data_IF_517057463257
#
_entry.id   IF_517057463257
#
_cell.length_a   1.000
_cell.length_b   1.000
_cell.length_c   1.000
_cell.angle_alpha   90.00
_cell.angle_beta   90.00
_cell.angle_gamma   90.00
#
_symmetry.space_group_name_H-M   'P 1'
#
loop_
_entity.id
_entity.type
_entity.pdbx_description
1 polymer ?
#
# COMPACT_ATOMS: atom_id res chain seq x y z
N UNK A 1 -3.63 15.85 -0.78
CA UNK A 1 -4.27 16.54 0.62
C UNK A 1 -4.85 15.71 0.94
N UNK A 2 -5.12 15.37 2.32
CA UNK A 2 -6.31 14.92 3.29
C UNK A 2 -7.41 15.74 4.00
N UNK A 3 -8.04 14.72 3.81
CA UNK A 3 -9.37 15.77 4.63
C UNK A 3 -8.98 16.67 5.98
N UNK A 4 -8.95 16.61 6.52
CA UNK A 4 -8.25 17.52 7.25
C UNK A 4 -7.56 18.73 6.98
N UNK A 5 -6.54 18.58 5.88
CA UNK A 5 -6.30 20.33 4.96
C UNK A 5 -7.30 21.16 4.02
N UNK A 6 -8.59 20.42 4.49
CA UNK A 6 -10.01 21.22 4.39
C UNK A 6 -10.35 22.21 5.82
N UNK A 7 -9.34 22.27 7.16
CA UNK A 7 -9.81 22.49 7.90
C UNK A 7 -9.05 23.77 8.94
N UNK A 8 -9.13 24.63 9.16
CA UNK A 8 -8.37 25.46 9.69
C UNK A 8 -8.61 24.93 11.42
N UNK A 9 -7.28 24.72 12.30
CA UNK A 9 -7.68 24.42 13.41
C UNK A 9 -7.68 25.91 14.24
N UNK A 10 -8.58 26.56 14.50
CA UNK A 10 -8.37 27.75 15.48
C UNK A 10 -8.71 28.05 16.58
N UNK A 11 -8.14 28.61 17.72
CA UNK A 11 -8.32 29.09 18.98
C UNK A 11 -9.68 29.40 19.23
N UNK A 12 -10.63 28.53 19.96
CA UNK A 12 -12.14 29.36 20.75
C UNK A 12 -11.80 30.44 21.39
N UNK A 13 -12.30 31.36 20.28
CA UNK A 13 -12.59 33.03 20.82
C UNK A 13 -13.12 32.86 22.21
N UNK A 14 -14.16 31.96 22.94
CA UNK A 14 -14.49 31.88 24.18
C UNK A 14 -13.03 31.26 25.65
N UNK A 15 -12.17 31.04 24.58
CA UNK A 15 -11.13 30.72 25.76
C UNK A 15 -10.37 31.29 26.76
N UNK A 16 -10.58 31.09 27.87
CA UNK A 16 -9.95 31.83 28.89
C UNK A 16 -8.35 31.94 29.88
N UNK A 17 -7.78 31.83 30.56
CA UNK A 17 -6.43 31.81 31.01
C UNK A 17 -6.51 30.47 31.98
N UNK A 18 -8.04 30.72 32.46
CA UNK A 18 -8.26 29.73 33.68
C UNK A 18 -9.12 28.37 33.07
N UNK A 19 -9.41 28.42 32.01
CA UNK A 19 -10.00 27.13 31.36
C UNK A 19 -8.97 26.45 30.95
N UNK A 20 -9.93 25.28 30.65
CA UNK A 20 -8.65 23.60 29.95
C UNK A 20 -7.77 23.95 28.91
N UNK A 21 -6.52 24.07 29.15
CA UNK A 21 -5.61 24.49 28.13
C UNK A 21 -5.34 23.65 27.05
N UNK A 22 -6.61 22.38 26.67
CA UNK A 22 -6.58 21.33 25.50
C UNK A 22 -7.87 21.57 25.15
N UNK A 23 -8.88 22.40 25.77
CA UNK A 23 -9.93 22.97 25.76
C UNK A 23 -9.85 23.55 24.36
N UNK A 24 -9.06 24.53 24.19
CA UNK A 24 -9.10 25.70 23.17
C UNK A 24 -8.79 25.51 21.73
N UNK A 25 -8.97 24.40 20.93
CA UNK A 25 -8.28 24.61 19.45
C UNK A 25 -9.60 23.79 18.91
N UNK A 26 -10.26 24.69 17.86
CA UNK A 26 -11.35 23.72 16.96
C UNK A 26 -11.03 23.73 15.48
N UNK A 27 -11.39 22.73 15.03
CA UNK A 27 -11.34 22.40 13.29
C UNK A 27 -12.37 23.46 13.14
N UNK A 28 -12.42 24.10 11.98
CA UNK A 28 -13.24 24.60 10.79
C UNK A 28 -12.94 25.01 9.58
N UNK A 29 -13.87 24.19 9.07
CA UNK A 29 -14.13 24.28 7.68
C UNK A 29 -13.54 25.70 6.62
N UNK A 30 -12.44 25.25 6.17
CA UNK A 30 -12.02 26.26 5.02
C UNK A 30 -12.53 26.64 3.76
N UNK A 31 -13.99 27.42 4.52
CA UNK A 31 -14.85 27.47 2.64
C UNK A 31 -13.96 28.11 1.71
N UNK A 32 -12.93 29.24 2.35
CA UNK A 32 -12.09 30.41 1.42
C UNK A 32 -11.14 29.75 0.55
N UNK A 33 -10.67 28.54 1.31
CA UNK A 33 -9.32 27.10 0.50
C UNK A 33 -10.35 26.85 -0.58
N UNK A 34 -11.62 26.00 0.24
CA UNK A 34 -12.98 25.17 -0.89
C UNK A 34 -13.17 25.62 -1.93
N UNK A 35 -13.80 27.05 -1.58
CA UNK A 35 -14.43 28.01 -3.02
C UNK A 35 -13.27 28.35 -4.01
N UNK A 36 -11.66 28.56 -3.38
CA UNK A 36 -10.90 29.03 -4.08
C UNK A 36 -10.02 27.63 -5.05
N UNK A 37 -10.24 26.58 -4.46
CA UNK A 37 -9.85 25.71 -5.27
C UNK A 37 -10.81 25.12 -6.56
N UNK A 38 -12.27 25.28 -6.14
CA UNK A 38 -13.06 25.41 -7.65
C UNK A 38 -13.04 26.08 -8.54
N UNK A 39 -12.35 27.47 -8.12
CA UNK A 39 -11.97 28.31 -9.25
C UNK A 39 -10.69 28.10 -10.50
N UNK A 40 -9.61 27.61 -9.91
CA UNK A 40 -8.26 26.78 -10.52
C UNK A 40 -7.51 26.16 -9.52
N UNK A 41 -6.25 25.68 -10.11
CA UNK A 41 -5.51 25.04 -9.48
C UNK A 41 -4.59 25.70 -7.74
N UNK A 42 -4.76 24.82 -7.20
CA UNK A 42 -4.31 25.60 -6.03
C UNK A 42 -2.78 26.39 -6.22
N UNK A 43 -2.75 27.54 -5.37
CA UNK A 43 -1.69 28.67 -5.10
C UNK A 43 -0.44 28.13 -5.19
N UNK A 44 -0.42 26.68 -4.11
CA UNK A 44 0.56 25.91 -3.16
C UNK A 44 1.72 25.05 -4.35
N UNK A 45 0.74 24.91 -5.25
CA UNK A 45 1.72 23.59 -6.29
C UNK A 45 0.90 22.65 -6.30
N UNK A 46 -0.26 22.50 -5.13
CA UNK A 46 -1.22 21.26 -5.24
C UNK A 46 -2.08 20.99 -6.15
N UNK A 47 -2.00 19.67 -6.61
CA UNK A 47 -2.41 19.18 -8.39
C UNK A 47 -3.74 18.83 -8.09
N UNK A 48 -4.63 19.18 -8.60
CA UNK A 48 -6.14 19.09 -9.39
C UNK A 48 -6.56 17.19 -8.63
N UNK A 49 -5.32 16.58 -8.84
CA UNK A 49 -5.49 15.13 -8.62
C UNK A 49 -5.65 14.94 -6.90
N UNK A 50 -4.52 15.60 -6.12
CA UNK A 50 -4.58 15.39 -4.92
C UNK A 50 -5.46 16.05 -4.38
N UNK A 51 -6.41 17.08 -4.89
CA UNK A 51 -7.70 18.29 -4.13
C UNK A 51 -8.60 16.38 -4.95
N UNK A 52 -8.99 16.70 -5.73
CA UNK A 52 -10.19 15.88 -5.85
C UNK A 52 -9.73 14.28 -5.10
N UNK A 53 -8.82 13.96 -4.37
CA UNK A 53 -8.40 12.76 -3.42
C UNK A 53 -9.45 13.45 -2.64
N UNK A 54 -8.95 14.10 -1.91
CA UNK A 54 -8.92 14.94 -0.41
C UNK A 54 -10.72 15.24 -0.86
N UNK A 55 -10.83 15.82 -1.76
CA UNK A 55 -12.24 16.41 -1.58
C UNK A 55 -13.35 14.81 -1.63
N UNK A 56 -12.88 14.09 -2.13
CA UNK A 56 -13.45 13.06 -2.25
C UNK A 56 -13.70 12.14 -1.40
N UNK A 57 -12.85 12.20 -0.61
CA UNK A 57 -12.81 11.23 0.81
C UNK A 57 -13.84 12.03 1.93
N UNK A 58 -13.34 13.69 1.87
CA UNK A 58 -14.48 14.50 2.90
C UNK A 58 -15.40 14.37 2.56
N UNK A 59 -16.13 14.51 1.52
CA UNK A 59 -17.80 14.19 0.79
C UNK A 59 -18.22 13.08 1.12
N UNK A 60 -17.63 12.08 1.04
CA UNK A 60 -17.74 10.35 0.60
C UNK A 60 -18.26 10.57 2.34
N UNK A 61 -17.19 10.93 3.64
CA UNK A 61 -17.02 10.22 4.58
C UNK A 61 -18.41 11.57 5.28
N UNK A 62 -18.95 12.51 4.88
CA UNK A 62 -20.08 13.44 5.62
C UNK A 62 -20.99 12.88 4.82
N UNK A 63 -21.30 12.68 4.07
CA UNK A 63 -22.96 12.23 3.42
C UNK A 63 -22.86 10.61 3.69
N UNK A 64 -21.55 9.60 4.33
CA UNK A 64 -22.38 8.28 4.76
C UNK A 64 -22.10 8.66 6.33
N UNK A 65 -21.75 9.85 7.05
CA UNK A 65 -22.27 9.77 8.66
C UNK A 65 -23.76 10.31 8.70
N UNK A 66 -24.10 11.42 7.60
CA UNK A 66 -25.60 11.71 7.55
C UNK A 66 -26.51 10.96 6.83
N UNK A 67 -26.02 9.68 6.49
CA UNK A 67 -27.15 8.62 5.97
C UNK A 67 -27.34 7.53 6.93
N UNK A 68 -26.27 7.67 8.14
CA UNK A 68 -26.03 6.67 9.24
C UNK A 68 -26.45 7.04 11.06
N UNK A 69 -25.64 7.98 10.92
CA UNK A 69 -25.49 8.18 12.20
C UNK A 69 -25.82 9.92 12.83
N UNK A 70 -25.65 10.76 11.52
CA UNK A 70 -25.80 12.37 11.80
C UNK A 70 -24.50 13.04 12.85
N UNK A 71 -23.31 12.28 12.88
CA UNK A 71 -22.31 13.06 13.56
C UNK A 71 -21.36 13.46 12.25
N UNK A 72 -22.29 14.21 11.87
CA UNK A 72 -21.38 15.02 10.71
C UNK A 72 -20.54 16.52 11.17
N UNK A 73 -19.44 16.45 10.40
CA UNK A 73 -18.53 17.62 10.86
C UNK A 73 -18.87 19.31 10.12
N UNK A 74 -19.51 18.68 9.00
CA UNK A 74 -19.56 19.82 8.11
C UNK A 74 -21.27 20.43 8.41
N UNK A 75 -21.70 21.59 7.81
CA UNK A 75 -22.40 22.45 8.07
C UNK A 75 -23.25 21.91 6.32
N UNK A 76 -24.60 22.93 6.11
CA UNK A 76 -25.38 22.35 5.07
C UNK A 76 -25.24 23.39 3.66
N UNK A 77 -24.40 24.23 4.36
CA UNK A 77 -23.85 24.82 3.00
C UNK A 77 -22.51 24.92 2.78
N UNK A 78 -21.59 24.09 4.22
CA UNK A 78 -20.16 23.98 3.53
C UNK A 78 -20.16 22.56 2.88
N UNK A 79 -21.10 21.64 3.29
CA UNK A 79 -20.96 20.35 2.48
C UNK A 79 -21.39 20.59 0.84
N UNK A 80 -22.48 21.83 0.72
CA UNK A 80 -22.38 21.94 -0.68
C UNK A 80 -21.45 22.68 -1.19
N UNK A 81 -20.21 23.27 -0.76
CA UNK A 81 -19.55 24.04 -1.70
C UNK A 81 -18.50 22.92 -1.50
N UNK A 82 -18.50 21.97 -0.77
CA UNK A 82 -17.45 20.83 -0.88
C UNK A 82 -17.70 20.15 -2.52
N UNK A 83 -19.56 19.66 -2.47
CA UNK A 83 -19.86 18.96 -3.48
C UNK A 83 -19.50 19.57 -4.94
N UNK A 84 -19.77 21.08 -4.60
CA UNK A 84 -19.25 22.21 -5.82
C UNK A 84 -18.30 21.82 -6.48
N UNK A 85 -17.13 22.30 -5.21
CA UNK A 85 -15.91 21.87 -6.07
C UNK A 85 -15.54 20.79 -6.06
N UNK A 86 -15.61 19.27 -5.57
CA UNK A 86 -15.61 17.96 -5.75
C UNK A 86 -15.48 18.13 -7.57
N UNK A 87 -16.74 18.44 -7.28
CA UNK A 87 -17.49 18.34 -9.49
C UNK A 87 -16.50 19.24 -9.77
N UNK A 88 -16.27 20.10 -9.66
CA UNK A 88 -15.44 21.43 -10.79
C UNK A 88 -13.83 20.99 -10.85
N UNK A 89 -13.62 20.72 -10.10
CA UNK A 89 -11.94 19.97 -9.70
C UNK A 89 -12.00 18.62 -10.87
N UNK A 90 -13.42 17.60 -10.53
CA UNK A 90 -13.37 16.38 -11.38
C UNK A 90 -13.45 16.92 -12.93
N UNK A 91 -13.97 17.38 -13.29
CA UNK A 91 -14.43 18.14 -14.23
C UNK A 91 -13.18 18.28 -15.18
N UNK A 92 -11.91 19.08 -14.86
CA UNK A 92 -10.73 19.78 -14.98
C UNK A 92 -9.85 18.07 -15.42
N UNK A 93 -10.04 17.23 -14.28
CA UNK A 93 -9.91 15.87 -14.83
C UNK A 93 -10.39 15.14 -15.26
N UNK A 94 -11.24 15.64 -16.03
CA UNK A 94 -11.93 14.84 -16.76
C UNK A 94 -13.10 13.78 -16.73
N UNK A 95 -13.42 13.87 -15.42
CA UNK A 95 -13.94 12.46 -14.63
C UNK A 95 -15.44 13.01 -14.60
N UNK A 96 -16.14 12.26 -14.85
CA UNK A 96 -17.62 13.14 -14.62
C UNK A 96 -18.31 12.97 -13.46
N UNK A 97 -18.74 13.69 -12.66
CA UNK A 97 -19.37 13.83 -11.75
C UNK A 97 -21.04 14.61 -11.09
N UNK A 98 -21.97 14.07 -11.69
CA UNK A 98 -23.36 14.32 -11.34
C UNK A 98 -24.47 13.63 -10.32
N UNK A 99 -23.92 13.81 -9.14
CA UNK A 99 -24.98 13.09 -8.27
C UNK A 99 -26.38 14.69 -8.34
N UNK A 100 -28.14 13.41 -8.09
CA UNK A 100 -29.09 14.19 -7.88
C UNK A 100 -28.91 14.95 -6.97
N UNK A 101 -28.62 15.63 -6.36
CA UNK A 101 -28.40 16.52 -5.18
C UNK A 101 -27.18 16.85 -4.88
N UNK A 102 -27.10 18.30 -3.83
CA UNK A 102 -26.31 19.33 -3.68
C UNK A 102 -26.07 19.35 -2.92
N UNK A 103 -26.53 19.07 -1.62
CA UNK A 103 -26.39 18.94 -0.16
C UNK A 103 -27.31 17.97 0.69
N UNK A 104 -26.69 18.24 2.15
CA UNK A 104 -27.61 17.10 2.79
C UNK A 104 -29.28 16.97 2.98
N UNK A 105 -30.30 18.10 2.80
CA UNK A 105 -31.13 18.41 3.08
C UNK A 105 -31.73 17.66 1.98
N UNK A 106 -31.05 17.69 0.22
CA UNK A 106 -31.33 17.27 -0.89
C UNK A 106 -31.21 15.60 -1.05
N UNK A 107 -29.96 15.27 -0.57
CA UNK A 107 -29.32 13.85 -0.25
C UNK A 107 -30.80 12.99 0.50
N UNK A 108 -30.93 13.86 1.38
CA UNK A 108 -32.01 13.13 2.51
C UNK A 108 -33.35 12.61 1.56
N UNK A 109 -33.73 13.88 0.92
CA UNK A 109 -35.01 14.26 -0.14
C UNK A 109 -34.91 12.92 -1.26
N UNK A 110 -33.35 12.97 -1.93
CA UNK A 110 -33.65 11.60 -2.55
C UNK A 110 -33.60 10.40 -2.27
N UNK A 111 -32.25 9.85 -1.01
CA UNK A 111 -33.03 8.73 -0.64
C UNK A 111 -34.03 8.11 -0.10
N UNK A 112 -34.70 9.31 0.49
CA UNK A 112 -35.90 9.33 0.73
C UNK A 112 -37.59 8.97 -0.10
N UNK A 113 -37.07 9.09 -1.45
CA UNK A 113 -37.89 9.21 -2.83
C UNK A 113 -37.06 7.81 -3.06
N UNK A 114 -36.19 7.21 -3.00
CA UNK A 114 -35.66 5.75 -3.61
C UNK A 114 -35.95 4.72 -2.63
N UNK A 115 -36.64 4.71 -1.48
CA UNK A 115 -37.02 3.60 -0.44
C UNK A 115 -35.76 2.99 0.42
N UNK A 116 -35.03 4.24 0.53
CA UNK A 116 -33.86 3.85 1.30
C UNK A 116 -33.66 4.10 2.92
N UNK A 117 -34.90 4.54 3.16
CA UNK A 117 -35.40 5.81 4.41
C UNK A 117 -34.75 4.74 5.71
N UNK A 118 -35.14 3.22 5.30
CA UNK A 118 -34.94 2.29 6.68
C UNK A 118 -33.47 1.90 6.34
N UNK A 119 -32.95 1.72 5.52
CA UNK A 119 -31.35 1.12 5.16
C UNK A 119 -30.60 1.94 5.27
N UNK A 120 -29.71 1.51 5.72
CA UNK A 120 -28.30 2.49 6.70
C UNK A 120 -27.43 1.60 5.06
N UNK A 121 -27.66 0.24 5.04
CA UNK A 121 -27.16 -0.42 4.44
C UNK A 121 -27.16 -0.18 2.63
N UNK A 122 -28.48 -0.02 2.72
CA UNK A 122 -28.91 0.79 1.10
C UNK A 122 -28.28 2.56 0.69
N UNK A 123 -28.19 3.50 2.00
CA UNK A 123 -27.88 4.39 1.63
C UNK A 123 -26.02 4.38 1.42
N UNK A 124 -25.47 3.57 2.19
CA UNK A 124 -24.26 3.05 2.00
C UNK A 124 -24.04 2.65 0.52
N UNK A 125 -24.61 1.73 0.28
CA UNK A 125 -24.56 1.17 -1.39
C UNK A 125 -24.75 1.80 -2.11
N UNK A 126 -25.39 3.05 -2.63
CA UNK A 126 -25.76 3.77 -3.49
C UNK A 126 -24.29 4.86 -3.50
N UNK A 127 -24.65 5.51 -1.99
CA UNK A 127 -22.89 5.82 -2.00
C UNK A 127 -21.58 5.83 -2.68
N UNK A 128 -21.01 3.96 -2.64
CA UNK A 128 -20.48 3.10 -2.64
C UNK A 128 -20.52 3.18 -4.86
N UNK A 129 -22.08 2.99 -5.17
CA UNK A 129 -22.20 3.00 -6.36
C UNK A 129 -22.08 4.36 -7.05
N UNK A 130 -21.88 5.60 -6.52
CA UNK A 130 -22.01 6.90 -6.58
C UNK A 130 -20.39 7.57 -6.99
N UNK A 131 -19.30 6.77 -6.00
CA UNK A 131 -18.37 6.99 -5.90
C UNK A 131 -16.70 6.27 -6.35
N UNK A 132 -17.33 5.04 -6.30
CA UNK A 132 -16.67 3.81 -6.55
C UNK A 132 -15.96 4.25 -8.33
N UNK A 133 -16.71 4.96 -8.90
CA UNK A 133 -16.34 5.27 -10.98
C UNK A 133 -14.92 6.36 -10.70
N UNK A 134 -15.94 7.59 -9.34
CA UNK A 134 -14.45 8.71 -9.70
C UNK A 134 -12.80 7.57 -8.47
N UNK A 135 -13.25 7.14 -7.72
CA UNK A 135 -12.17 6.68 -7.08
C UNK A 135 -11.52 5.65 -8.17
N UNK A 136 -11.44 4.66 -8.88
CA UNK A 136 -11.71 3.79 -9.99
C UNK A 136 -10.52 4.72 -11.28
N UNK A 137 -11.35 6.00 -11.83
CA UNK A 137 -10.65 6.99 -12.18
C UNK A 137 -9.51 8.06 -11.31
N UNK A 138 -9.72 8.43 -10.29
CA UNK A 138 -8.36 9.24 -9.65
C UNK A 138 -7.06 8.21 -9.45
N UNK A 139 -7.65 6.77 -9.42
CA UNK A 139 -6.69 5.86 -8.80
C UNK A 139 -5.71 5.48 -10.59
N UNK A 140 -6.41 5.42 -11.33
CA UNK A 140 -5.98 5.29 -12.69
C UNK A 140 -5.34 6.37 -13.31
N UNK A 141 -5.62 7.63 -12.99
CA UNK A 141 -4.88 9.12 -13.08
C UNK A 141 -3.40 9.44 -11.82
N UNK A 142 -3.56 8.94 -10.81
CA UNK A 142 -2.95 8.36 -9.75
C UNK A 142 -1.74 7.60 -10.65
N UNK A 143 -2.11 7.00 -10.77
CA UNK A 143 -1.26 5.50 -11.63
C UNK A 143 -0.45 5.80 -12.45
N UNK A 144 -1.18 6.52 -13.77
CA UNK A 144 -0.39 7.27 -15.07
C UNK A 144 0.32 8.60 -14.40
N UNK A 145 0.22 9.44 -13.43
CA UNK A 145 1.11 10.21 -12.75
C UNK A 145 2.23 9.25 -11.78
N UNK A 146 1.66 8.04 -11.83
CA UNK A 146 2.85 7.62 -10.91
C UNK A 146 4.09 6.87 -11.72
N UNK A 147 3.21 6.35 -13.02
CA UNK A 147 4.11 5.96 -14.26
C UNK A 147 5.52 7.13 -14.76
N UNK A 148 4.84 8.43 -14.18
CA UNK A 148 5.79 9.17 -14.19
C UNK A 148 6.91 10.14 -13.20
N UNK A 149 6.38 10.11 -11.68
CA UNK A 149 6.94 9.68 -10.99
C UNK A 149 7.20 8.75 -9.90
N UNK A 150 7.81 7.75 -9.69
CA UNK A 150 7.33 6.23 -9.04
C UNK A 150 6.96 6.66 -7.08
N UNK A 151 6.23 5.30 -6.87
CA UNK A 151 5.91 5.64 -5.70
C UNK A 151 5.92 6.73 -4.58
N UNK A 152 4.76 7.82 -4.76
CA UNK A 152 4.46 8.53 -3.39
C UNK A 152 3.15 7.77 -2.97
N UNK A 153 2.97 8.04 -1.78
CA UNK A 153 1.30 7.94 -1.21
C UNK A 153 0.97 9.83 -0.95
N UNK A 154 0.15 9.67 -0.65
CA UNK A 154 -0.68 11.08 -0.55
C UNK A 154 0.05 12.43 0.19
N UNK A 155 1.00 11.79 0.93
CA UNK A 155 1.87 12.72 1.86
C UNK A 155 3.47 12.47 1.31
N UNK A 156 3.65 12.20 0.06
CA UNK A 156 5.20 11.72 -0.42
C UNK A 156 5.59 10.67 0.21
N UNK A 157 5.18 9.87 1.48
CA UNK A 157 5.55 8.57 2.06
C UNK A 157 4.69 7.54 1.30
N UNK A 158 5.80 6.67 1.25
CA UNK A 158 5.62 5.12 1.47
C UNK A 158 4.33 4.60 1.97
N UNK A 159 3.24 3.62 1.24
CA UNK A 159 2.46 2.73 2.14
C UNK A 159 3.19 1.53 2.56
N UNK A 160 3.15 1.33 4.13
CA UNK A 160 3.48 0.20 4.83
C UNK A 160 4.14 -0.74 4.03
N UNK A 161 5.03 -1.59 4.07
CA UNK A 161 5.54 -2.60 3.83
C UNK A 161 5.08 -3.88 4.88
N UNK A 162 4.56 -4.89 4.46
CA UNK A 162 4.03 -6.17 5.40
C UNK A 162 4.66 -7.02 4.90
N UNK A 163 6.14 -7.75 5.42
CA UNK A 163 6.93 -8.71 5.14
C UNK A 163 6.97 -9.42 5.93
N UNK A 164 8.09 -11.06 6.29
CA UNK A 164 8.51 -11.62 6.99
C UNK A 164 7.74 -12.48 8.08
N UNK A 165 6.77 -12.89 7.46
CA UNK A 165 5.76 -13.54 7.83
C UNK A 165 6.31 -15.23 8.41
N UNK A 166 5.68 -15.71 9.72
CA UNK A 166 6.35 -16.37 10.56
C UNK A 166 5.52 -17.62 10.26
N UNK A 167 4.18 -17.08 10.37
CA UNK A 167 2.87 -18.09 10.84
C UNK A 167 1.96 -17.75 9.86
N UNK A 168 0.73 -17.91 10.16
CA UNK A 168 -0.64 -18.02 9.32
C UNK A 168 -0.61 -16.87 8.46
N UNK A 169 -1.51 -16.99 7.42
CA UNK A 169 -1.12 -15.32 6.66
C UNK A 169 -2.01 -14.25 7.51
N UNK A 170 -1.47 -13.30 7.30
CA UNK A 170 -1.79 -12.06 8.81
C UNK A 170 -3.19 -11.48 7.72
N UNK A 171 -4.14 -11.45 8.81
CA UNK A 171 -4.90 -10.62 8.57
C UNK A 171 -5.25 -8.82 8.87
N UNK A 172 -5.08 -8.52 7.47
CA UNK A 172 -4.53 -7.29 7.15
C UNK A 172 -5.66 -6.39 7.18
N UNK A 173 -6.50 -5.65 7.97
CA UNK A 173 -7.62 -4.69 7.72
C UNK A 173 -6.67 -3.29 7.49
N UNK A 174 -7.62 -2.50 6.67
CA UNK A 174 -6.89 -1.51 6.33
C UNK A 174 -8.03 -0.71 7.32
N UNK A 175 -7.41 -0.22 8.52
CA UNK A 175 -7.89 0.91 9.72
C UNK A 175 -8.51 2.13 8.97
N UNK A 176 -7.08 2.56 8.26
CA UNK A 176 -7.83 3.79 7.40
C UNK A 176 -7.53 3.98 6.22
N UNK A 177 -8.70 3.93 5.62
CA UNK A 177 -8.56 3.46 3.90
C UNK A 177 -8.36 5.03 3.58
N UNK A 178 -7.89 6.22 4.03
CA UNK A 178 -7.43 7.59 3.51
C UNK A 178 -6.19 7.75 3.78
N UNK A 179 -5.62 7.24 4.23
CA UNK A 179 -3.85 7.26 4.86
C UNK A 179 -3.40 6.68 4.33
N UNK A 180 -3.48 5.48 4.11
CA UNK A 180 -3.02 3.95 3.49
C UNK A 180 -2.90 3.42 4.46
N UNK A 181 -3.03 3.70 6.17
CA UNK A 181 -2.56 2.95 7.52
C UNK A 181 -3.33 1.49 7.32
N UNK A 182 -1.96 0.26 7.07
CA UNK A 182 -2.73 -0.50 6.98
C UNK A 182 -2.36 -1.60 8.56
N UNK A 183 -3.93 -1.86 9.34
CA UNK A 183 -3.73 -2.45 10.94
C UNK A 183 -3.87 -4.30 10.46
N UNK A 184 -3.08 -4.52 11.13
CA UNK A 184 -3.15 -5.98 11.37
C UNK A 184 -3.74 -6.84 12.63
N UNK A 185 -5.15 -7.29 12.06
CA UNK A 185 -6.47 -7.16 12.78
C UNK A 185 -6.06 -8.76 13.85
N UNK A 186 -5.30 -9.67 12.79
CA UNK A 186 -4.75 -11.23 13.25
C UNK A 186 -3.53 -11.31 13.15
N UNK A 187 -3.22 -11.90 14.07
CA UNK A 187 -1.56 -12.28 13.68
C UNK A 187 -0.43 -11.38 13.37
N UNK A 188 -0.73 -10.36 14.25
CA UNK A 188 0.36 -9.04 13.56
C UNK A 188 1.54 -9.50 14.36
N UNK A 189 1.68 -10.18 15.77
CA UNK A 189 2.90 -10.50 15.90
C UNK A 189 3.87 -11.69 15.19
N UNK A 190 3.19 -12.39 13.75
CA UNK A 190 3.35 -13.18 12.86
C UNK A 190 4.32 -12.85 11.50
N UNK A 191 3.78 -10.95 11.15
CA UNK A 191 4.90 -10.49 10.38
C UNK A 191 5.67 -9.41 10.99
N UNK A 192 6.12 -8.69 10.08
CA UNK A 192 7.04 -7.36 10.29
C UNK A 192 6.48 -6.03 9.63
N UNK A 193 5.94 -4.97 9.46
CA UNK A 193 5.84 -3.66 9.29
C UNK A 193 6.26 -2.49 9.23
N UNK A 194 7.04 -2.41 8.56
CA UNK A 194 7.76 -1.60 7.82
C UNK A 194 7.18 0.04 7.59
N UNK A 195 7.49 1.35 7.97
CA UNK A 195 6.36 2.13 8.27
C UNK A 195 7.08 3.58 7.94
N UNK A 196 8.46 3.30 7.82
CA UNK A 196 9.65 4.62 7.78
C UNK A 196 9.26 5.13 6.25
N UNK A 197 9.63 6.43 5.90
CA UNK A 197 10.06 6.70 4.41
C UNK A 197 11.08 5.76 3.65
N UNK A 198 11.11 5.79 2.41
CA UNK A 198 12.16 5.26 1.56
C UNK A 198 13.12 6.84 1.55
N UNK A 199 14.41 6.40 1.59
CA UNK A 199 15.61 7.38 1.12
C UNK A 199 15.97 7.24 -0.43
N UNK A 200 16.39 8.49 -0.74
CA UNK A 200 17.24 8.29 -2.53
C UNK A 200 18.27 7.41 -2.66
N UNK A 201 18.49 6.79 -1.33
CA UNK A 201 19.11 5.64 -1.34
C UNK A 201 18.54 4.04 -1.82
N UNK A 202 16.67 3.98 -2.10
CA UNK A 202 16.08 3.11 -1.50
C UNK A 202 16.32 2.66 -0.06
N UNK A 203 15.79 1.11 -0.03
CA UNK A 203 15.74 0.90 1.41
C UNK A 203 16.93 -0.05 1.61
N UNK A 204 17.98 0.58 2.44
CA UNK A 204 18.91 -0.35 2.99
C UNK A 204 19.10 -1.18 4.12
N UNK A 205 20.28 -2.06 4.39
CA UNK A 205 20.21 -2.92 5.16
C UNK A 205 20.22 -1.84 6.78
N UNK A 206 21.22 -1.16 6.70
CA UNK A 206 21.24 0.03 7.29
C UNK A 206 20.06 0.79 8.52
N UNK A 207 19.16 0.74 7.02
CA UNK A 207 17.75 1.87 7.41
C UNK A 207 17.23 0.35 7.74
N UNK A 208 17.09 -0.86 7.91
CA UNK A 208 16.21 -1.91 8.61
C UNK A 208 16.31 -2.53 9.23
N UNK A 209 18.09 -2.00 9.60
CA UNK A 209 18.55 -2.10 11.10
C UNK A 209 18.30 -1.19 12.12
N UNK A 210 18.30 -0.18 11.55
CA UNK A 210 17.91 1.16 12.81
C UNK A 210 16.46 1.50 13.20
N UNK A 211 15.70 0.43 11.45
CA UNK A 211 14.16 0.62 12.34
C UNK A 211 14.05 -0.61 12.84
N UNK A 212 14.61 -1.98 12.95
CA UNK A 212 14.15 -2.98 14.25
C UNK A 212 14.95 -2.61 15.62
N UNK A 213 16.22 -1.75 15.70
CA UNK A 213 16.90 -1.64 16.73
C UNK A 213 15.70 -0.69 17.77
N UNK A 214 15.07 0.04 16.74
CA UNK A 214 13.40 0.59 17.92
C UNK A 214 12.06 -0.05 17.69
N UNK A 215 11.86 -0.41 17.05
CA UNK A 215 11.12 -1.89 17.48
C UNK A 215 11.29 -2.75 18.25
N UNK A 216 12.53 -3.03 18.89
CA UNK A 216 12.76 -4.29 19.42
C UNK A 216 13.46 -3.87 20.90
N UNK A 217 13.23 -2.28 20.98
CA UNK A 217 13.88 -2.03 21.99
C UNK A 217 15.17 -1.87 22.57
N UNK A 218 16.62 -2.31 21.38
CA UNK A 218 17.65 -3.09 21.30
C UNK A 218 18.70 -1.59 20.98
N UNK A 219 18.08 -0.20 22.25
CA UNK A 219 18.71 0.84 21.97
C UNK A 219 20.08 0.79 22.31
N UNK A 220 20.65 0.34 23.23
CA UNK A 220 21.81 0.28 24.09
C UNK A 220 22.97 -1.16 23.33
N UNK A 221 21.95 -1.70 22.28
CA UNK A 221 23.20 -3.01 22.07
C UNK A 221 24.09 -2.87 20.49
N UNK A 222 25.25 -3.59 20.61
CA UNK A 222 25.85 -3.18 19.95
C UNK A 222 25.19 -3.36 18.04
N UNK A 223 25.35 -2.76 17.45
CA UNK A 223 25.15 -2.69 15.69
C UNK A 223 24.77 -4.08 15.12
N UNK A 224 25.86 -4.57 15.02
CA UNK A 224 25.91 -6.21 14.98
C UNK A 224 24.99 -7.32 15.66
N UNK A 225 24.85 -7.01 16.70
CA UNK A 225 23.58 -7.74 17.83
C UNK A 225 21.95 -7.11 17.35
N UNK A 226 21.68 -6.22 16.76
CA UNK A 226 20.80 -5.49 16.35
C UNK A 226 20.52 -6.49 14.59
N UNK A 227 21.73 -6.59 14.15
CA UNK A 227 21.80 -6.74 12.60
C UNK A 227 21.94 -8.37 12.28
N UNK A 228 22.19 -8.95 13.93
CA UNK A 228 21.90 -10.34 13.50
C UNK A 228 20.75 -11.15 14.02
N UNK A 229 20.51 -10.20 15.27
CA UNK A 229 18.79 -10.37 15.48
C UNK A 229 17.67 -10.16 14.37
N UNK A 230 17.87 -9.35 13.84
CA UNK A 230 16.98 -9.03 12.52
C UNK A 230 17.19 -10.00 11.48
N UNK A 231 18.60 -10.40 10.90
CA UNK A 231 18.71 -11.45 10.07
C UNK A 231 17.94 -12.99 10.29
N UNK A 232 18.14 -13.12 11.66
CA UNK A 232 17.16 -14.39 12.55
C UNK A 232 16.00 -14.50 12.45
N UNK A 233 14.97 -12.71 12.37
CA UNK A 233 13.54 -13.18 12.65
C UNK A 233 13.52 -12.96 10.82
N UNK A 234 14.00 -12.26 9.98
CA UNK A 234 13.91 -12.68 8.58
C UNK A 234 13.96 -14.09 8.17
N UNK A 235 15.47 -14.60 8.48
CA UNK A 235 15.42 -16.45 7.83
C UNK A 235 14.45 -17.00 8.54
N UNK A 236 13.98 -17.40 9.85
CA UNK A 236 12.79 -17.47 10.17
C UNK A 236 11.43 -17.86 9.42
N UNK A 237 11.29 -16.84 8.27
CA UNK A 237 10.05 -16.34 7.65
C UNK A 237 9.92 -17.26 6.49
N UNK A 238 11.30 -17.62 6.04
CA UNK A 238 11.46 -18.04 4.49
C UNK A 238 11.05 -20.00 4.27
N UNK A 239 9.98 -20.08 3.75
CA UNK A 239 9.11 -20.98 3.17
C UNK A 239 9.93 -22.34 3.09
N UNK A 240 10.85 -22.24 1.87
CA UNK A 240 11.14 -23.47 1.56
C UNK A 240 12.70 -23.21 1.67
N UNK A 241 13.97 -24.69 1.45
CA UNK A 241 15.37 -24.27 0.99
C UNK A 241 15.94 -23.50 0.38
N UNK A 242 15.32 -24.13 -0.80
CA UNK A 242 15.33 -23.02 -2.16
C UNK A 242 15.67 -21.29 -2.20
N UNK A 243 14.51 -20.67 -1.19
CA UNK A 243 14.73 -19.19 -0.96
C UNK A 243 15.66 -19.47 0.49
N UNK A 244 16.06 -20.51 1.09
CA UNK A 244 16.82 -20.02 1.99
C UNK A 244 18.28 -19.87 1.72
N UNK A 245 18.36 -20.86 0.21
CA UNK A 245 19.67 -20.42 -0.12
C UNK A 245 20.10 -18.68 -1.53
N UNK A 246 18.90 -18.12 -2.07
CA UNK A 246 18.64 -17.35 -2.36
C UNK A 246 19.18 -16.10 -1.43
N UNK A 247 17.92 -16.19 -0.20
CA UNK A 247 18.32 -15.59 1.11
C UNK A 247 20.09 -15.33 1.55
N UNK A 248 20.57 -16.52 1.86
CA UNK A 248 21.84 -16.73 2.23
C UNK A 248 22.66 -15.81 1.25
N UNK A 249 22.51 -16.29 0.06
CA UNK A 249 23.73 -15.99 -0.68
C UNK A 249 23.57 -14.07 -1.04
N UNK A 250 22.56 -13.68 -0.74
CA UNK A 250 22.53 -12.20 -0.82
C UNK A 250 23.21 -11.92 0.57
N UNK A 251 22.44 -12.14 1.55
CA UNK A 251 22.30 -11.66 3.11
C UNK A 251 23.76 -11.77 3.43
N UNK A 252 24.62 -12.62 3.07
CA UNK A 252 25.91 -12.97 3.44
C UNK A 252 26.94 -11.64 3.53
N UNK A 253 26.47 -10.75 2.98
CA UNK A 253 27.19 -9.55 2.14
C UNK A 253 27.19 -7.98 3.72
N UNK A 254 25.76 -8.72 4.62
CA UNK A 254 25.43 -7.62 5.21
C UNK A 254 26.54 -7.89 6.67
N UNK A 255 27.22 -8.77 6.51
CA UNK A 255 28.82 -8.80 7.19
C UNK A 255 29.94 -8.13 7.08
N UNK A 256 29.74 -7.47 6.03
CA UNK A 256 30.92 -7.24 4.86
C UNK A 256 31.17 -5.28 5.51
N UNK A 257 32.32 -5.40 5.79
CA UNK A 257 32.36 -3.60 6.08
C UNK A 257 31.62 -2.52 5.53
N UNK A 258 31.65 -2.25 4.22
CA UNK A 258 29.85 -1.62 3.67
C UNK A 258 28.81 -2.45 3.87
N UNK A 259 28.38 -3.69 4.56
CA UNK A 259 26.92 -4.36 4.56
C UNK A 259 26.39 -2.88 4.76
N UNK A 260 25.73 -2.21 5.76
CA UNK A 260 24.87 -1.47 6.03
C UNK A 260 24.04 -0.45 5.13
N UNK A 261 25.24 -0.11 3.61
CA UNK A 261 24.87 0.68 2.75
C UNK A 261 24.27 -0.07 1.06
N UNK A 262 24.15 -1.86 1.64
CA UNK A 262 23.69 -2.54 0.92
C UNK A 262 22.61 -2.66 0.90
N UNK A 263 21.74 -2.95 -0.43
CA UNK A 263 19.89 -3.03 -0.52
C UNK A 263 19.87 -3.92 0.29
N UNK A 264 18.19 -3.59 1.44
CA UNK A 264 17.65 -4.98 1.98
C UNK A 264 17.20 -5.53 1.10
N UNK A 265 17.14 -7.39 1.15
CA UNK A 265 16.55 -8.00 0.57
C UNK A 265 15.38 -8.67 1.50
N UNK A 266 14.10 -8.14 1.70
CA UNK A 266 13.16 -8.70 2.17
C UNK A 266 12.37 -9.59 1.70
N UNK A 267 12.50 -10.96 2.53
CA UNK A 267 11.56 -11.91 2.10
C UNK A 267 10.41 -11.70 2.40
N UNK A 268 9.70 -12.66 1.89
CA UNK A 268 7.84 -13.04 1.66
C UNK A 268 6.94 -11.58 2.25
N UNK A 269 6.94 -10.71 0.91
CA UNK A 269 6.65 -9.69 0.76
C UNK A 269 4.69 -9.97 0.68
N UNK A 270 3.78 -9.05 1.03
CA UNK A 270 2.39 -8.97 0.57
C UNK A 270 2.45 -7.44 0.13
N UNK A 271 1.48 -7.69 -1.08
CA UNK A 271 0.95 -6.86 -2.24
C UNK A 271 -0.18 -6.45 -2.09
N UNK A 272 -1.02 -7.33 -2.12
CA UNK A 272 -2.72 -7.36 -2.01
C UNK A 272 -3.42 -8.23 -0.89
N UNK A 273 -3.91 -7.26 -0.19
CA UNK A 273 -5.00 -7.75 0.87
C UNK A 273 -6.26 -8.34 0.29
N UNK A 274 -6.59 -9.06 0.21
CA UNK A 274 -7.89 -10.10 0.00
C UNK A 274 -8.46 -10.32 1.32
N UNK A 275 -9.30 -9.12 2.07
CA UNK A 275 -10.66 -9.54 3.00
C UNK A 275 -10.96 -11.19 2.85
N UNK A 276 -11.25 -11.45 1.77
CA UNK A 276 -12.15 -12.64 1.65
C UNK A 276 -11.28 -13.96 1.77
N UNK A 277 -11.59 -14.94 2.86
CA UNK A 277 -10.95 -16.54 2.51
C UNK A 277 -11.76 -17.26 1.26
N UNK A 278 -11.09 -18.29 1.22
CA UNK A 278 -11.03 -19.26 0.05
C UNK A 278 -12.63 -20.16 0.28
N UNK A 279 -13.24 -19.88 1.23
CA UNK A 279 -14.21 -20.79 1.65
C UNK A 279 -15.35 -18.96 1.49
N UNK A 280 -15.17 -17.98 1.96
CA UNK A 280 -15.91 -17.13 1.87
C UNK A 280 -16.37 -16.78 0.41
N UNK A 281 -15.18 -16.92 0.02
CA UNK A 281 -15.62 -16.38 -1.82
C UNK A 281 -16.63 -17.23 -2.61
N UNK A 282 -16.28 -18.69 -2.22
CA UNK A 282 -17.18 -19.28 -2.68
C UNK A 282 -18.32 -19.81 -2.28
N UNK A 283 -18.43 -19.21 -0.94
CA UNK A 283 -20.33 -18.88 -0.73
C UNK A 283 -20.78 -17.91 -1.75
N UNK A 284 -19.40 -16.24 -1.56
CA UNK A 284 -20.42 -15.06 -2.57
C UNK A 284 -20.24 -15.40 -3.90
N UNK A 285 -20.07 -16.49 -4.46
CA UNK A 285 -19.96 -16.41 -5.88
C UNK A 285 -18.97 -15.54 -6.57
N UNK A 286 -17.67 -14.87 -5.41
CA UNK A 286 -16.93 -13.88 -6.37
C UNK A 286 -15.73 -14.73 -7.11
N UNK A 287 -15.32 -13.45 -8.09
CA UNK A 287 -14.11 -14.18 -8.64
C UNK A 287 -12.95 -14.32 -8.11
N UNK A 288 -12.32 -15.72 -8.78
CA UNK A 288 -11.03 -16.37 -7.93
C UNK A 288 -10.07 -15.09 -7.41
N UNK A 289 -9.73 -15.85 -6.62
CA UNK A 289 -8.42 -14.72 -5.55
C UNK A 289 -7.62 -14.03 -6.34
N UNK A 290 -7.09 -13.16 -5.88
CA UNK A 290 -6.28 -12.14 -6.60
C UNK A 290 -4.60 -13.18 -6.46
N UNK A 291 -4.48 -13.89 -8.18
CA UNK A 291 -3.74 -14.75 -7.86
C UNK A 291 -2.49 -14.54 -7.49
N UNK A 292 -1.64 -13.81 -7.34
CA UNK A 292 -0.07 -13.24 -5.91
C UNK A 292 -0.74 -12.61 -5.04
N UNK A 293 -0.76 -12.94 -3.46
CA UNK A 293 -0.78 -12.39 -2.36
C UNK A 293 0.37 -12.01 -1.85
N UNK A 294 1.56 -12.44 -2.35
CA UNK A 294 2.56 -12.59 -1.90
C UNK A 294 3.78 -12.87 -2.83
N UNK A 295 4.91 -12.15 -2.45
CA UNK A 295 6.21 -12.47 -3.60
C UNK A 295 7.10 -12.52 -2.21
N UNK A 296 8.38 -13.14 -3.00
CA UNK A 296 9.35 -14.53 -2.17
C UNK A 296 10.19 -13.46 -1.78
N UNK A 297 11.01 -12.44 -2.55
CA UNK A 297 11.62 -11.47 -2.12
C UNK A 297 11.38 -10.30 -2.59
N UNK A 298 12.02 -8.99 -2.31
CA UNK A 298 11.61 -7.45 -2.65
C UNK A 298 13.32 -6.86 -2.43
N UNK A 299 13.83 -6.37 -3.29
CA UNK A 299 14.42 -5.22 -3.38
C UNK A 299 13.93 -3.75 -4.05
N UNK A 300 14.21 -2.67 -2.96
CA UNK A 300 13.69 -1.25 -3.35
C UNK A 300 15.08 -0.41 -3.27
N UNK A 301 15.61 0.06 -4.89
CA UNK A 301 16.67 0.53 -5.01
C UNK A 301 16.74 2.17 -5.43
N UNK A 302 17.96 2.51 -5.64
CA UNK A 302 17.44 4.19 -6.31
C UNK A 302 17.06 4.50 -7.01
N UNK A 303 16.36 5.55 -7.45
CA UNK A 303 15.71 6.05 -8.53
C UNK A 303 14.40 5.09 -8.64
N UNK A 304 13.81 4.61 -7.85
CA UNK A 304 12.46 3.81 -8.09
C UNK A 304 12.78 2.28 -8.48
N UNK A 305 13.54 1.75 -8.21
CA UNK A 305 13.88 0.83 -9.13
C UNK A 305 12.91 -0.46 -8.18
N UNK A 306 12.55 -1.19 -8.48
CA UNK A 306 11.59 -2.51 -7.51
C UNK A 306 11.98 -3.70 -8.59
N UNK A 307 12.83 -4.77 -7.50
CA UNK A 307 13.15 -5.66 -8.00
C UNK A 307 12.53 -7.23 -7.02
N UNK A 308 11.85 -7.91 -8.17
CA UNK A 308 11.22 -9.04 -7.38
C UNK A 308 11.90 -10.01 -8.05
N UNK A 309 12.32 -11.09 -6.74
CA UNK A 309 12.91 -12.22 -6.95
C UNK A 309 11.69 -13.29 -6.37
N UNK A 310 11.35 -14.86 -7.15
CA UNK A 310 10.52 -15.62 -6.73
C UNK A 310 11.54 -16.69 -7.29
N UNK A 311 10.72 -17.82 -6.54
CA UNK A 311 11.62 -19.36 -6.19
C UNK A 311 10.51 -20.15 -6.92
N UNK A 312 10.45 -20.95 -8.04
CA UNK A 312 9.45 -21.68 -8.71
C UNK A 312 9.73 -23.15 -7.78
N UNK A 313 8.90 -23.70 -7.03
CA UNK A 313 8.76 -25.21 -7.16
C UNK A 313 7.39 -25.45 -8.25
N UNK A 314 7.68 -27.03 -8.16
CA UNK A 314 7.01 -27.97 -8.55
C UNK A 314 5.70 -27.49 -8.41
N UNK A 315 4.76 -26.99 -7.95
CA UNK A 315 3.52 -26.29 -7.63
C UNK A 315 3.10 -24.95 -8.70
N UNK A 316 3.87 -24.53 -9.03
CA UNK A 316 4.02 -23.32 -9.92
C UNK A 316 3.70 -23.79 -11.39
N UNK A 317 4.41 -24.97 -12.33
CA UNK A 317 3.79 -25.88 -13.53
C UNK A 317 3.64 -27.27 -13.04
N UNK A 318 2.61 -27.57 -11.93
CA UNK A 318 2.85 -29.45 -12.25
C UNK A 318 1.24 -29.14 -10.74
N UNK A 319 0.63 -30.64 -11.02
CA UNK A 319 -0.48 -30.49 -9.61
C UNK A 319 -0.03 -32.57 -9.79
N UNK A 320 -0.31 -32.51 -8.64
CA UNK A 320 -0.29 -33.76 -7.44
C UNK A 320 -2.07 -34.67 -8.11
N UNK A 321 -1.84 -35.60 -8.82
CA UNK A 321 -3.22 -36.24 -9.31
C UNK A 321 -2.54 -37.79 -8.67
N UNK A 322 -4.15 -38.28 -8.46
CA UNK A 322 -4.93 -37.76 -7.22
C UNK A 322 -4.15 -37.11 -6.20
N UNK A 323 -4.96 -35.77 -5.74
CA UNK A 323 -4.19 -34.80 -4.53
C UNK A 323 -3.71 -36.01 -3.57
N UNK A 324 -2.54 -35.76 -2.59
CA UNK A 324 -1.55 -36.42 -2.26
C UNK A 324 -1.04 -37.67 -2.36
N UNK A 325 -0.91 -38.19 -3.64
CA UNK A 325 -0.39 -39.57 -4.48
C UNK A 325 0.88 -39.22 -4.30
N UNK A 326 1.71 -38.47 -4.41
CA UNK A 326 3.20 -38.25 -4.84
C UNK A 326 3.84 -37.88 -6.33
N UNK A 327 2.63 -38.11 -7.18
CA UNK A 327 2.22 -37.97 -8.64
C UNK A 327 2.11 -36.91 -9.35
N UNK A 328 3.02 -36.46 -9.58
CA UNK A 328 3.37 -34.72 -10.37
C UNK A 328 2.71 -34.90 -12.03
N UNK A 329 1.78 -34.27 -12.22
CA UNK A 329 1.69 -33.82 -13.99
C UNK A 329 1.62 -32.99 -14.11
N UNK A 330 2.31 -32.06 -14.93
CA UNK A 330 2.02 -30.49 -15.77
C UNK A 330 0.74 -30.13 -16.13
N UNK A 331 0.54 -28.97 -15.64
CA UNK A 331 -0.36 -27.98 -15.35
C UNK A 331 0.06 -26.75 -16.25
N UNK A 332 -0.25 -26.82 -17.44
CA UNK A 332 -0.43 -25.83 -18.46
C UNK A 332 -0.71 -24.73 -17.97
N UNK A 333 -2.11 -24.50 -17.20
CA UNK A 333 -2.78 -23.42 -16.59
C UNK A 333 -2.05 -22.73 -15.81
N UNK A 334 -1.58 -23.45 -14.72
CA UNK A 334 -0.64 -22.66 -13.62
C UNK A 334 0.50 -21.87 -14.40
N UNK A 335 1.21 -22.42 -15.07
CA UNK A 335 1.80 -22.22 -15.61
C UNK A 335 1.44 -20.51 -16.91
N UNK A 336 0.34 -20.79 -17.44
CA UNK A 336 -0.24 -19.61 -18.06
C UNK A 336 -0.32 -18.49 -16.84
N UNK A 337 -1.16 -19.30 -16.04
CA UNK A 337 -1.34 -17.46 -14.60
C UNK A 337 -0.10 -17.06 -14.41
N UNK A 338 0.81 -17.91 -14.28
CA UNK A 338 2.16 -17.51 -13.36
C UNK A 338 2.87 -16.43 -14.49
N UNK A 339 2.75 -16.82 -15.80
CA UNK A 339 3.43 -16.23 -16.21
C UNK A 339 2.64 -14.68 -16.76
N UNK A 340 1.30 -15.02 -16.52
CA UNK A 340 0.71 -13.54 -16.60
C UNK A 340 0.37 -12.82 -15.69
N UNK A 341 0.55 -12.73 -14.46
CA UNK A 341 1.23 -12.26 -12.86
C UNK A 341 2.60 -11.59 -13.11
N UNK A 342 3.49 -12.18 -13.57
CA UNK A 342 4.69 -11.60 -14.19
C UNK A 342 4.79 -10.55 -15.07
N UNK A 343 3.88 -10.34 -15.88
CA UNK A 343 3.72 -9.61 -17.22
C UNK A 343 3.01 -8.52 -16.19
N UNK A 344 1.76 -8.64 -15.46
CA UNK A 344 1.43 -7.80 -15.04
C UNK A 344 1.96 -6.69 -13.95
N UNK A 345 3.08 -7.75 -12.99
CA UNK A 345 4.15 -7.11 -12.12
C UNK A 345 5.06 -5.72 -13.01
N UNK A 346 5.81 -6.41 -14.26
CA UNK A 346 6.34 -5.71 -15.33
C UNK A 346 5.67 -4.26 -15.77
N UNK A 347 4.36 -4.53 -16.01
CA UNK A 347 3.42 -3.18 -16.33
C UNK A 347 2.98 -2.30 -14.92
N UNK A 348 3.63 -2.96 -13.82
CA UNK A 348 3.28 -1.90 -12.75
C UNK A 348 5.04 -1.55 -12.18
N UNK A 349 5.75 -1.56 -13.32
CA UNK A 349 7.09 -1.03 -12.88
C UNK A 349 7.70 -1.75 -11.92
N UNK A 350 7.85 -2.74 -11.88
CA UNK A 350 8.66 -4.04 -11.22
C UNK A 350 9.45 -4.87 -11.69
N UNK A 351 11.22 -5.15 -12.44
CA UNK A 351 11.68 -5.96 -12.64
C UNK A 351 11.16 -7.50 -11.83
N UNK A 352 11.01 -8.65 -12.72
CA UNK A 352 11.05 -9.46 -12.17
C UNK A 352 12.25 -10.95 -12.60
N UNK A 353 12.78 -11.52 -11.32
CA UNK A 353 13.32 -12.56 -11.62
C UNK A 353 12.92 -13.48 -11.45
N UNK A 354 13.08 -14.97 -12.08
CA UNK A 354 12.54 -16.50 -11.61
C UNK A 354 13.85 -17.20 -11.49
N UNK A 355 13.76 -18.10 -9.84
CA UNK A 355 14.40 -18.79 -10.15
C UNK A 355 13.88 -20.10 -10.01
N UNK A 356 14.33 -21.73 -10.70
CA UNK A 356 13.97 -22.69 -10.40
C UNK A 356 14.12 -23.72 -9.39
N UNK A 357 13.62 -23.41 -8.42
CA UNK A 357 13.68 -24.49 -7.56
C UNK A 357 14.65 -25.79 -7.47
N UNK A 358 14.72 -26.25 -8.78
CA UNK A 358 15.81 -26.93 -8.75
C UNK A 358 17.10 -26.81 -9.28
N UNK A 359 17.00 -25.90 -10.01
CA UNK A 359 18.76 -25.06 -10.25
C UNK A 359 19.47 -24.22 -8.51
N UNK A 360 18.57 -24.31 -7.94
CA UNK A 360 18.48 -23.12 -6.75
C UNK A 360 19.17 -24.64 -5.43
N UNK A 361 18.22 -25.88 -5.73
CA UNK A 361 18.64 -27.13 -5.01
C UNK A 361 19.82 -27.51 -5.04
N UNK A 362 19.90 -27.79 -6.20
CA UNK A 362 20.97 -28.36 -7.21
C UNK A 362 22.54 -27.82 -7.20
N UNK A 363 22.37 -26.39 -6.61
CA UNK A 363 23.39 -25.52 -6.05
C UNK A 363 23.51 -25.48 -5.00
N UNK A 364 23.29 -26.28 -3.80
CA UNK A 364 23.17 -26.07 -2.28
C UNK A 364 24.76 -25.95 -1.76
N UNK A 365 25.78 -26.29 -2.49
CA UNK A 365 27.44 -26.81 -1.99
C UNK A 365 28.04 -25.89 -2.59
N UNK A 366 27.53 -25.06 -3.93
CA UNK A 366 27.84 -23.67 -4.20
C UNK A 366 27.04 -22.69 -4.90
N UNK A 367 26.81 -21.74 -4.37
CA UNK A 367 26.11 -20.57 -4.10
C UNK A 367 26.58 -19.44 -5.57
N UNK A 368 27.51 -19.69 -5.96
CA UNK A 368 28.17 -18.98 -6.97
C UNK A 368 27.76 -17.83 -7.87
N UNK A 369 26.68 -19.79 -8.80
CA UNK A 369 25.60 -18.23 -9.60
C UNK A 369 24.57 -17.54 -8.86
N UNK A 370 24.35 -17.48 -7.82
CA UNK A 370 23.65 -16.96 -7.52
C UNK A 370 23.90 -15.45 -7.10
N UNK A 371 25.10 -15.71 -6.54
CA UNK A 371 26.03 -14.51 -6.58
C UNK A 371 26.57 -13.89 -8.02
N UNK A 372 26.78 -14.63 -8.39
CA UNK A 372 26.85 -13.84 -9.95
C UNK A 372 25.80 -12.76 -10.06
N UNK A 373 24.48 -13.46 -10.40
CA UNK A 373 23.45 -12.94 -10.66
C UNK A 373 23.26 -11.69 -10.03
N UNK A 374 23.31 -11.42 -8.90
CA UNK A 374 22.84 -10.46 -7.47
C UNK A 374 24.35 -9.34 -8.07
N UNK A 375 25.23 -9.41 -8.59
CA UNK A 375 26.40 -8.92 -8.97
C UNK A 375 25.99 -8.31 -10.49
N UNK A 376 25.66 -8.63 -11.50
CA UNK A 376 25.23 -8.61 -12.67
C UNK A 376 24.17 -7.99 -12.54
N UNK A 377 22.87 -8.35 -11.97
CA UNK A 377 21.63 -7.07 -11.06
C UNK A 377 21.99 -5.95 -10.63
N UNK A 378 22.74 -5.88 -10.00
CA UNK A 378 23.19 -4.42 -9.31
C UNK A 378 23.98 -3.54 -10.02
N UNK A 379 25.28 -4.28 -11.05
CA UNK A 379 25.85 -3.55 -11.97
C UNK A 379 24.69 -3.02 -12.98
N UNK A 380 23.39 -3.66 -13.03
CA UNK A 380 22.49 -3.09 -14.23
C UNK A 380 21.56 -1.87 -13.59
N UNK A 381 21.39 -2.28 -12.21
CA UNK A 381 19.58 -1.42 -11.63
C UNK A 381 20.66 -0.51 -10.19
N UNK A 382 21.82 -0.97 -10.03
CA UNK A 382 21.93 -0.66 -8.79
C UNK A 382 23.26 0.69 -9.03
N UNK A 383 23.93 0.08 -10.33
CA UNK A 383 25.12 1.07 -10.13
C UNK A 383 25.05 2.76 -11.11
N UNK A 384 23.85 3.01 -11.50
CA UNK A 384 23.28 4.21 -12.23
C UNK A 384 23.19 4.98 -11.33
N UNK A 385 23.22 5.20 -10.10
CA UNK A 385 23.26 6.31 -8.93
C UNK A 385 25.23 6.11 -8.40
N UNK A 386 25.83 5.71 -8.77
CA UNK A 386 27.29 6.24 -8.32
C UNK A 386 27.70 6.94 -9.08
N UNK A 387 27.46 7.20 -10.13
CA UNK A 387 27.87 8.38 -11.38
C UNK A 387 27.52 9.70 -11.81
N UNK A 388 27.58 10.60 -10.87
CA UNK A 388 27.53 12.08 -11.48
C UNK A 388 28.07 13.39 -10.66
N UNK A 389 29.15 12.63 -10.11
CA UNK A 389 30.05 13.10 -9.26
C UNK A 389 31.69 12.99 -9.64
N UNK A 390 32.10 13.75 -10.49
CA UNK A 390 33.43 14.50 -10.94
C UNK A 390 33.18 14.87 -12.01
#
# INVERSE_FOLDING_TARGET
>A
MQPSDFFKTEQDPAWSVNGDPWSSWKDHFDTELVVGLRNGPSPDGTTDLDVAQGLTRLVHAELEEYGTSKAVRLQEDEIAEALRSLKAVLRRLGIPFSPPFRDFRSFQGYWSRNDMGGSWAARRGYLNELFSPIWASLDELDAAGAEASGIRGVDGGLKNIVFASTGHKPEIVMSHLIDGAVEIVEHADSCLVYDRPLTDAGLTWGDLVDWWRAETGMNGAAERDVARSLYQRLHASLASEAERFVFFAFASRYADPDGMSQPALLPQVYVHFDPLTRRHREILSKPRRLARERMDFLLLLPGGVRIVIEVDGKHHYAREVPKGSGCWVAAPDLYSEMVAEDRALRLKGYEVFRFGGKELLEARDDLRFIRQFFTDMEARFWAAGRGAGR
#
